data_IF_585059769539
#
_entry.id   IF_585059769539
#
_cell.length_a   1.000
_cell.length_b   1.000
_cell.length_c   1.000
_cell.angle_alpha   90.00
_cell.angle_beta   90.00
_cell.angle_gamma   90.00
#
_symmetry.space_group_name_H-M   'P 1'
#
loop_
_entity.id
_entity.type
_entity.pdbx_description
1 polymer ?
#
# COMPACT_ATOMS: atom_id res chain seq x y z
N UNK A 1 -9.53 -5.07 18.40
CA UNK A 1 -8.92 -3.93 18.05
C UNK A 1 -7.71 -4.13 16.59
N UNK A 2 -7.00 -5.42 16.91
CA UNK A 2 -5.84 -5.53 15.89
C UNK A 2 -6.51 -4.95 14.27
N UNK A 3 -7.57 -5.57 13.78
CA UNK A 3 -8.21 -5.63 12.44
C UNK A 3 -8.13 -4.36 12.27
N UNK A 4 -8.62 -3.33 12.79
CA UNK A 4 -9.63 -1.97 12.73
C UNK A 4 -7.67 -0.92 12.48
N UNK A 5 -6.98 -1.11 13.39
CA UNK A 5 -5.75 -0.38 12.92
C UNK A 5 -4.64 -1.56 11.87
N UNK A 6 -4.91 -2.24 11.88
CA UNK A 6 -4.40 -2.81 10.10
C UNK A 6 -4.76 -2.11 9.16
N UNK A 7 -5.99 -2.23 8.75
CA UNK A 7 -6.75 -1.23 7.98
C UNK A 7 -6.43 0.04 7.85
N UNK A 8 -6.55 0.81 9.12
CA UNK A 8 -6.03 2.19 9.30
C UNK A 8 -4.75 2.55 8.57
N UNK A 9 -3.83 1.53 9.14
CA UNK A 9 -2.69 1.82 8.46
C UNK A 9 -2.19 1.62 7.12
N UNK A 10 -3.01 0.72 6.69
CA UNK A 10 -3.16 0.20 4.87
C UNK A 10 -3.34 1.40 4.03
N UNK A 11 -4.52 1.42 4.90
CA UNK A 11 -5.22 2.81 4.26
C UNK A 11 -4.34 4.23 4.23
N UNK A 12 -3.86 4.38 5.16
CA UNK A 12 -2.52 5.35 5.00
C UNK A 12 -1.38 5.21 4.31
N UNK A 13 -0.73 4.26 4.04
CA UNK A 13 0.05 3.31 3.35
C UNK A 13 -0.42 3.50 1.90
N UNK A 14 -1.80 3.76 1.31
CA UNK A 14 -2.08 3.69 0.39
C UNK A 14 -2.04 4.90 -0.35
N UNK A 15 -2.41 5.98 0.19
CA UNK A 15 -2.19 7.59 0.73
C UNK A 15 -1.05 8.05 0.57
N UNK A 16 -0.46 7.75 1.29
CA UNK A 16 1.09 7.56 1.01
C UNK A 16 1.95 7.62 -0.10
N UNK A 17 1.58 6.35 -0.78
CA UNK A 17 1.95 5.84 -1.88
C UNK A 17 1.41 6.63 -3.20
N UNK A 18 0.15 6.61 -3.02
CA UNK A 18 -0.50 7.88 -4.43
C UNK A 18 0.30 8.79 -4.20
N UNK A 19 0.13 9.49 -3.10
CA UNK A 19 0.69 10.97 -3.16
C UNK A 19 2.23 10.73 -3.66
N UNK A 20 2.79 10.26 -3.08
CA UNK A 20 4.76 9.90 -3.95
C UNK A 20 4.50 9.50 -5.47
N UNK A 21 3.59 8.93 -5.40
CA UNK A 21 3.57 8.65 -7.21
C UNK A 21 3.12 10.32 -8.07
N UNK A 22 1.79 10.82 -7.67
CA UNK A 22 1.58 11.92 -8.08
C UNK A 22 2.94 13.21 -8.13
N UNK A 23 3.14 13.03 -6.68
CA UNK A 23 4.63 14.42 -6.72
C UNK A 23 5.59 13.86 -6.94
N UNK A 24 5.77 12.71 -7.69
CA UNK A 24 6.97 12.26 -8.34
C UNK A 24 6.80 12.54 -9.88
N UNK A 25 5.51 12.57 -10.25
CA UNK A 25 5.04 13.00 -11.42
C UNK A 25 5.63 14.13 -11.33
N UNK A 26 4.89 15.38 -10.62
CA UNK A 26 4.69 16.33 -10.56
C UNK A 26 6.51 17.22 -10.84
N UNK A 27 7.14 16.40 -10.20
CA UNK A 27 8.47 17.06 -9.87
C UNK A 27 9.42 16.20 -10.98
N UNK A 28 9.23 15.39 -12.13
CA UNK A 28 10.23 14.52 -12.58
C UNK A 28 10.72 13.39 -12.35
N UNK A 29 10.64 13.32 -10.76
CA UNK A 29 11.13 12.54 -10.09
C UNK A 29 11.05 11.20 -9.99
N UNK A 30 11.91 9.86 -11.30
CA UNK A 30 11.58 8.83 -10.87
C UNK A 30 11.45 7.77 -9.67
N UNK A 31 12.95 8.61 -8.78
CA UNK A 31 13.06 7.77 -7.56
C UNK A 31 11.41 8.08 -6.18
N UNK A 32 11.07 9.10 -6.27
CA UNK A 32 9.96 9.33 -5.42
C UNK A 32 8.25 8.58 -6.19
N UNK A 33 8.69 8.61 -7.52
CA UNK A 33 7.32 7.55 -8.05
C UNK A 33 7.31 6.30 -7.42
N UNK A 34 9.21 6.10 -8.02
CA UNK A 34 9.05 4.49 -7.95
C UNK A 34 9.15 3.99 -6.56
N UNK A 35 9.24 5.06 -5.36
CA UNK A 35 8.93 4.87 -4.22
C UNK A 35 7.68 4.55 -3.99
N UNK A 36 6.75 5.28 -3.88
CA UNK A 36 5.29 5.63 -4.13
C UNK A 36 4.62 3.58 -4.61
N UNK A 37 4.88 3.98 -6.01
CA UNK A 37 4.74 2.51 -6.67
C UNK A 37 4.97 1.18 -5.41
N UNK A 38 6.71 1.41 -4.98
CA UNK A 38 7.36 0.16 -3.94
C UNK A 38 5.79 0.03 -2.93
N UNK A 39 5.39 1.33 -2.48
CA UNK A 39 4.73 1.07 -1.05
C UNK A 39 3.11 0.57 -1.39
N UNK A 40 2.62 0.56 -2.08
CA UNK A 40 1.71 0.13 -3.09
C UNK A 40 1.60 -1.22 -3.13
N UNK A 41 2.66 -1.99 -3.58
CA UNK A 41 2.97 -3.20 -4.27
C UNK A 41 3.02 -3.99 -2.59
N UNK A 42 3.71 -3.26 -1.43
CA UNK A 42 3.72 -3.92 -0.42
C UNK A 42 2.38 -4.12 0.29
N UNK A 43 1.67 -3.39 0.12
CA UNK A 43 0.25 -3.14 0.76
C UNK A 43 -1.05 -4.25 -0.02
N UNK A 44 -0.85 -4.27 -1.36
CA UNK A 44 -1.72 -4.91 -2.04
C UNK A 44 -0.75 -6.90 -1.50
N UNK A 45 0.36 -6.75 -1.67
CA UNK A 45 0.96 -8.47 -1.40
C UNK A 45 0.52 -8.76 -0.16
N UNK A 46 0.70 -7.79 0.91
CA UNK A 46 0.13 -8.08 2.43
C UNK A 46 -0.98 -8.60 2.62
N UNK A 47 -2.05 -7.74 2.04
CA UNK A 47 -3.52 -7.85 2.01
C UNK A 47 -4.00 -9.09 0.89
N UNK A 48 -3.51 -9.41 0.35
CA UNK A 48 -3.87 -10.40 -0.81
C UNK A 48 -3.50 -11.73 -0.10
N UNK A 49 -2.09 -11.95 0.32
CA UNK A 49 -1.48 -12.94 1.53
C UNK A 49 -2.51 -13.54 2.61
N UNK A 50 -3.19 -12.28 3.10
CA UNK A 50 -4.16 -12.14 4.50
C UNK A 50 -5.41 -12.63 4.18
N UNK A 51 -6.05 -12.27 2.66
CA UNK A 51 -7.26 -12.85 1.65
C UNK A 51 -7.14 -13.90 2.07
N UNK A 52 -6.06 -15.00 1.05
CA UNK A 52 -5.83 -15.79 0.63
C UNK A 52 -6.02 -17.17 2.04
N UNK A 53 -5.42 -16.18 3.22
CA UNK A 53 -5.61 -17.04 4.34
C UNK A 53 -6.76 -17.40 4.65
N UNK A 54 -7.61 -16.39 4.64
CA UNK A 54 -9.14 -16.21 5.27
C UNK A 54 -9.46 -17.10 4.08
N UNK A 55 -9.00 -17.36 2.84
CA UNK A 55 -9.87 -18.20 2.07
C UNK A 55 -9.83 -19.56 2.71
N UNK A 56 -8.47 -19.95 3.09
CA UNK A 56 -8.17 -21.44 2.93
C UNK A 56 -8.07 -21.91 4.63
N UNK A 57 -8.83 -20.86 5.55
CA UNK A 57 -9.02 -21.39 6.74
C UNK A 57 -10.80 -21.63 6.88
N UNK A 58 -11.42 -21.26 5.70
CA UNK A 58 -12.81 -21.79 5.67
C UNK A 58 -13.30 -23.00 4.70
#
# INVERSE_FOLDING_TARGET
>A
MKGLRTFLLNLAAILFGALAIISGEADDSPGLQGIGLIVLIIVFVKSFKNWQNLKKNK
#
